data_IF_769137217134
#
_entry.id   IF_769137217134
#
_cell.length_a   1.000
_cell.length_b   1.000
_cell.length_c   1.000
_cell.angle_alpha   90.00
_cell.angle_beta   90.00
_cell.angle_gamma   90.00
#
_symmetry.space_group_name_H-M   'P 1'
#
loop_
_entity.id
_entity.type
_entity.pdbx_description
1 polymer ?
#
# COMPACT_ATOMS: atom_id res chain seq x y z
N UNK A 1 -18.20 11.31 -5.86
CA UNK A 1 -17.14 9.77 -5.71
C UNK A 1 -17.09 9.30 -4.62
N UNK A 2 -16.84 8.09 -4.80
CA UNK A 2 -16.36 7.13 -3.70
C UNK A 2 -15.30 7.14 -3.34
N UNK A 3 -14.49 7.63 -2.37
CA UNK A 3 -12.98 6.51 -2.33
C UNK A 3 -13.11 5.76 -0.58
N UNK A 4 -12.57 4.64 -0.88
CA UNK A 4 -12.61 3.57 0.21
C UNK A 4 -10.90 3.58 0.16
N UNK A 5 -10.12 4.11 1.30
CA UNK A 5 -8.88 3.90 1.77
C UNK A 5 -8.77 2.93 3.37
N UNK A 6 -7.83 1.76 2.84
CA UNK A 6 -7.18 0.68 4.41
C UNK A 6 -6.28 1.44 4.83
N UNK A 7 -6.24 1.31 5.86
CA UNK A 7 -5.23 2.12 6.73
C UNK A 7 -5.14 3.08 6.94
N UNK A 8 -5.97 4.13 6.75
CA UNK A 8 -6.65 5.37 6.45
C UNK A 8 -6.30 6.30 8.08
N UNK A 9 -5.94 5.60 9.32
CA UNK A 9 -5.50 6.14 10.44
C UNK A 9 -4.47 7.17 11.00
N UNK A 10 -3.77 6.61 9.94
CA UNK A 10 -2.37 7.07 9.75
C UNK A 10 -1.48 7.54 8.51
N UNK A 11 -0.32 8.05 8.81
CA UNK A 11 0.77 7.91 7.62
C UNK A 11 0.27 8.46 6.22
N UNK A 12 0.50 7.20 5.03
CA UNK A 12 0.32 7.58 3.50
C UNK A 12 -1.31 7.66 3.58
N UNK A 13 -2.31 6.29 4.10
CA UNK A 13 -3.33 6.41 4.13
C UNK A 13 -4.79 7.65 5.02
N UNK A 14 -3.84 8.55 5.93
CA UNK A 14 -4.70 9.87 6.42
C UNK A 14 -4.00 10.72 5.53
N UNK A 15 -3.32 10.93 4.94
CA UNK A 15 -2.72 11.60 3.58
C UNK A 15 -3.42 11.69 2.57
N UNK A 16 -3.66 10.40 2.03
CA UNK A 16 -4.71 10.08 0.74
C UNK A 16 -5.94 10.64 1.22
N UNK A 17 -6.42 10.37 2.24
CA UNK A 17 -7.61 10.83 3.04
C UNK A 17 -7.88 12.33 2.65
N UNK A 18 -7.44 12.85 3.20
CA UNK A 18 -7.29 14.65 3.17
C UNK A 18 -7.03 15.12 1.99
N UNK A 19 -6.28 14.20 1.25
CA UNK A 19 -6.55 14.91 0.27
C UNK A 19 -6.95 14.75 -0.96
N UNK A 20 -7.48 13.46 -1.12
CA UNK A 20 -8.95 13.13 -1.99
C UNK A 20 -10.21 13.68 -1.48
N UNK A 21 -10.58 13.70 -0.23
CA UNK A 21 -11.27 14.66 0.01
C UNK A 21 -11.32 16.31 -0.41
N UNK A 22 -10.08 17.11 -0.49
CA UNK A 22 -9.77 18.33 -1.05
C UNK A 22 -10.09 18.16 -2.90
N UNK A 23 -10.18 16.85 -3.38
CA UNK A 23 -10.24 17.20 -4.68
C UNK A 23 -12.20 16.68 -4.81
N UNK A 24 -12.79 16.39 -3.86
CA UNK A 24 -14.40 16.19 -3.71
C UNK A 24 -14.84 14.63 -3.47
N UNK A 25 -13.98 14.11 -2.75
CA UNK A 25 -14.28 12.53 -2.61
C UNK A 25 -14.92 12.09 -1.47
N UNK A 26 -16.13 11.60 -1.58
CA UNK A 26 -16.86 11.23 -0.63
C UNK A 26 -15.50 9.99 -0.33
N UNK A 27 -15.41 9.93 1.55
CA UNK A 27 -14.44 8.92 1.72
C UNK A 27 -15.48 7.42 2.59
N UNK A 28 -15.13 6.54 2.43
CA UNK A 28 -14.88 5.50 3.59
C UNK A 28 -13.39 5.17 4.08
N UNK A 29 -13.04 5.24 5.45
CA UNK A 29 -12.07 5.21 6.36
C UNK A 29 -11.77 4.31 7.01
N UNK A 30 -11.09 3.31 6.56
CA UNK A 30 -10.91 1.50 6.98
C UNK A 30 -9.58 1.61 8.04
N UNK A 31 -9.75 1.55 9.10
CA UNK A 31 -8.86 0.75 9.97
C UNK A 31 -9.57 0.53 11.69
N UNK A 32 -8.31 0.33 12.39
CA UNK A 32 -8.56 -0.82 13.86
C UNK A 32 -8.96 0.12 14.59
N UNK A 33 -8.06 1.40 14.82
CA UNK A 33 -8.20 2.27 16.06
C UNK A 33 -9.63 3.32 15.96
N UNK A 34 -10.60 3.39 16.22
CA UNK A 34 -11.14 4.58 15.54
C UNK A 34 -10.88 5.58 16.39
N UNK A 35 -10.31 6.04 17.56
CA UNK A 35 -10.09 7.02 18.03
C UNK A 35 -9.02 7.98 16.57
N UNK A 36 -8.29 7.19 16.43
CA UNK A 36 -7.14 8.03 15.33
C UNK A 36 -8.23 8.28 13.84
N UNK A 37 -9.45 7.07 13.62
CA UNK A 37 -9.70 7.54 12.88
C UNK A 37 -10.77 8.87 12.22
N UNK A 38 -11.57 9.04 13.53
CA UNK A 38 -12.17 9.93 13.93
C UNK A 38 -11.49 11.67 13.88
N UNK A 39 -10.24 11.48 14.39
CA UNK A 39 -8.95 12.40 13.90
C UNK A 39 -9.14 12.83 12.47
N UNK A 40 -8.96 11.71 11.81
CA UNK A 40 -8.53 12.19 10.08
C UNK A 40 -9.85 12.86 9.14
N UNK A 41 -11.15 11.97 9.69
CA UNK A 41 -11.99 12.39 9.53
C UNK A 41 -12.68 13.80 10.15
N UNK A 42 -12.07 14.78 11.13
CA UNK A 42 -12.37 15.87 11.37
C UNK A 42 -11.12 16.96 10.24
N UNK A 43 -10.47 16.18 9.92
CA UNK A 43 -9.62 16.75 8.45
C UNK A 43 -9.73 16.83 7.44
N UNK A 44 -11.00 16.19 6.75
CA UNK A 44 -11.60 15.76 5.69
C UNK A 44 -12.65 16.95 5.67
N UNK A 45 -12.99 17.21 4.24
CA UNK A 45 -14.39 18.72 4.11
C UNK A 45 -15.22 17.97 3.45
N UNK A 46 -15.43 16.46 2.90
CA UNK A 46 -16.23 16.20 2.63
C UNK A 46 -16.97 15.12 3.35
N UNK A 47 -17.98 14.29 3.00
CA UNK A 47 -18.75 13.06 3.53
C UNK A 47 -17.70 12.10 3.95
N UNK A 48 -17.53 11.72 5.36
CA UNK A 48 -16.54 10.78 5.90
C UNK A 48 -17.48 9.75 6.50
N UNK A 49 -16.92 8.59 5.72
CA UNK A 49 -17.39 7.69 7.30
C UNK A 49 -16.04 6.80 7.70
N UNK A 50 -16.55 6.30 8.63
CA UNK A 50 -15.22 5.04 9.40
C UNK A 50 -15.78 3.56 9.34
N UNK A 51 -15.08 3.35 9.31
CA UNK A 51 -15.08 1.80 9.13
C UNK A 51 -13.84 1.05 10.54
N UNK A 52 -14.44 0.83 11.43
CA UNK A 52 -13.65 -0.14 12.72
C UNK A 52 -13.43 -1.66 12.68
N UNK A 53 -12.44 -1.82 11.65
CA UNK A 53 -12.60 -2.88 11.30
C UNK A 53 -10.67 -3.78 11.23
N UNK A 54 -10.46 -4.83 12.03
CA UNK A 54 -9.66 -5.29 11.40
C UNK A 54 -9.39 -6.34 9.85
N UNK A 55 -8.48 -5.99 8.74
CA UNK A 55 -8.85 -6.60 7.45
C UNK A 55 -7.68 -7.84 7.32
N UNK A 56 -6.85 -8.36 8.88
CA UNK A 56 -6.24 -9.38 8.71
C UNK A 56 -7.45 -10.81 9.23
N UNK A 57 -8.14 -10.18 9.34
CA UNK A 57 -9.38 -11.53 9.47
C UNK A 57 -10.43 -10.79 8.29
N UNK A 58 -10.09 -12.24 7.16
CA UNK A 58 -10.03 -12.06 6.13
C UNK A 58 -12.09 -12.28 5.79
N UNK A 59 -12.64 -12.63 6.65
CA UNK A 59 -14.22 -12.53 6.92
C UNK A 59 -14.75 -10.72 6.58
N UNK A 60 -13.86 -10.28 7.41
CA UNK A 60 -14.15 -9.20 7.20
C UNK A 60 -14.48 -8.37 6.07
N UNK A 61 -13.08 -8.47 5.29
CA UNK A 61 -12.95 -7.85 3.53
C UNK A 61 -14.03 -8.12 2.95
N UNK A 62 -14.66 -9.35 2.84
CA UNK A 62 -16.19 -9.44 2.48
C UNK A 62 -17.14 -8.44 3.27
N UNK A 63 -17.52 -8.40 4.40
CA UNK A 63 -17.85 -7.78 5.12
C UNK A 63 -18.54 -6.33 4.89
N UNK A 64 -16.66 -5.57 5.10
CA UNK A 64 -16.44 -4.61 4.18
C UNK A 64 -17.13 -3.95 2.60
N UNK A 65 -16.90 -5.53 1.98
CA UNK A 65 -17.12 -5.45 0.24
C UNK A 65 -19.10 -5.16 -0.32
N UNK A 66 -19.36 -6.12 1.11
CA UNK A 66 -20.75 -6.42 0.89
C UNK A 66 -21.28 -4.91 1.18
N UNK A 67 -21.35 -4.38 2.76
CA UNK A 67 -21.78 -2.70 3.02
C UNK A 67 -21.18 -1.58 1.98
N UNK A 68 -19.44 -1.53 1.56
CA UNK A 68 -19.88 -0.32 0.43
C UNK A 68 -19.46 -1.15 -1.25
N UNK A 69 -20.02 -1.43 -1.47
CA UNK A 69 -19.99 -2.30 -2.72
C UNK A 69 -20.00 -1.12 -4.30
N UNK A 70 -20.43 0.06 -4.06
CA UNK A 70 -20.46 0.84 -5.23
C UNK A 70 -19.65 2.02 -4.95
N UNK A 71 -17.72 1.89 -4.69
CA UNK A 71 -16.97 2.78 -4.66
C UNK A 71 -16.63 3.13 -6.74
N UNK A 72 -16.07 4.43 -6.41
CA UNK A 72 -15.19 4.60 -7.69
C UNK A 72 -13.86 4.35 -7.31
N UNK A 73 -13.06 4.99 -6.01
CA UNK A 73 -11.85 4.45 -5.68
C UNK A 73 -11.20 3.67 -4.79
N UNK A 74 -10.53 2.62 -4.64
CA UNK A 74 -9.81 1.53 -3.95
C UNK A 74 -8.35 1.95 -3.59
N UNK A 75 -8.18 2.38 -2.26
CA UNK A 75 -6.52 2.49 -1.88
C UNK A 75 -6.94 1.49 -0.69
N UNK A 76 -5.59 0.40 -1.91
CA UNK A 76 -5.20 -0.87 -0.80
C UNK A 76 -3.89 -0.14 -0.19
N UNK A 77 -4.26 0.31 1.14
CA UNK A 77 -2.54 1.04 1.72
C UNK A 77 -2.37 0.52 3.30
N UNK A 78 -3.62 -0.60 3.70
CA UNK A 78 -3.52 -0.83 4.83
C UNK A 78 -2.00 -2.40 4.71
N UNK A 79 -1.03 -2.62 5.80
CA UNK A 79 0.17 -3.17 5.94
C UNK A 79 1.12 -2.62 7.06
N UNK A 80 1.67 -3.56 7.08
CA UNK A 80 2.46 -3.41 8.00
C UNK A 80 3.84 -3.84 7.99
N UNK A 81 5.14 -3.69 8.33
CA UNK A 81 6.71 -4.42 8.03
C UNK A 81 6.73 -4.94 9.50
N UNK A 82 7.34 -6.42 9.56
CA UNK A 82 8.43 -6.72 10.46
C UNK A 82 9.57 -7.35 10.34
N UNK A 83 10.74 -6.61 11.58
CA UNK A 83 12.46 -6.81 11.01
C UNK A 83 12.20 -8.32 12.42
N UNK A 84 13.26 -8.55 11.71
CA UNK A 84 14.48 -9.79 12.34
C UNK A 84 14.84 -10.61 11.91
N UNK A 85 15.88 -11.39 12.07
CA UNK A 85 16.50 -12.85 11.42
C UNK A 85 15.35 -13.96 11.13
N UNK A 86 14.76 -14.22 10.09
CA UNK A 86 13.63 -15.02 9.75
C UNK A 86 13.13 -16.14 10.64
N UNK A 87 14.34 -17.08 11.21
CA UNK A 87 14.21 -17.80 12.31
C UNK A 87 13.99 -17.62 13.94
N UNK A 88 14.23 -16.09 14.13
CA UNK A 88 13.52 -15.22 15.05
C UNK A 88 12.32 -14.78 15.15
N UNK A 89 12.21 -14.19 13.68
CA UNK A 89 10.83 -13.64 13.99
C UNK A 89 9.36 -14.84 14.77
N UNK A 90 8.27 -13.94 15.01
CA UNK A 90 7.23 -14.09 15.59
C UNK A 90 6.65 -14.52 14.54
N UNK A 91 5.70 -16.02 14.50
CA UNK A 91 5.14 -16.87 13.26
C UNK A 91 3.99 -15.97 13.09
N UNK A 92 3.26 -15.95 13.91
CA UNK A 92 1.71 -15.15 14.13
C UNK A 92 2.10 -14.27 13.61
N UNK A 93 2.96 -13.11 13.82
CA UNK A 93 3.00 -12.11 13.71
C UNK A 93 3.54 -12.05 12.03
N UNK A 94 4.15 -12.95 11.72
CA UNK A 94 3.98 -13.33 10.05
C UNK A 94 3.07 -13.19 8.98
N UNK A 95 2.41 -14.39 9.79
CA UNK A 95 1.06 -15.29 9.38
C UNK A 95 -0.06 -13.86 9.52
N UNK A 96 -0.57 -13.13 10.32
CA UNK A 96 -0.96 -11.69 10.59
C UNK A 96 -0.07 -10.70 9.53
N UNK A 97 1.12 -10.55 8.88
CA UNK A 97 1.41 -9.81 8.33
C UNK A 97 1.07 -10.00 6.85
N UNK A 98 1.28 -11.79 6.74
CA UNK A 98 0.79 -11.87 5.28
C UNK A 98 -1.01 -11.71 5.00
N UNK A 99 -1.76 -11.82 5.58
CA UNK A 99 -3.10 -11.62 5.45
C UNK A 99 -3.18 -10.42 5.38
N UNK A 100 -2.62 -9.19 6.18
CA UNK A 100 -3.29 -8.05 5.91
C UNK A 100 -2.45 -7.37 4.52
N UNK A 101 -1.46 -7.85 3.98
CA UNK A 101 -0.37 -7.09 3.23
C UNK A 101 -1.03 -7.99 1.78
N UNK A 102 -0.84 -9.00 2.01
CA UNK A 102 -1.50 -9.87 0.48
C UNK A 102 -2.87 -10.08 0.60
N UNK A 103 -3.44 -11.14 1.81
CA UNK A 103 -4.58 -11.51 1.19
C UNK A 103 -5.76 -10.67 1.18
N UNK A 104 -6.08 -9.75 2.88
CA UNK A 104 -6.90 -8.96 2.58
C UNK A 104 -6.73 -7.69 1.27
N UNK A 105 -5.56 -7.47 0.46
CA UNK A 105 -5.40 -6.86 -0.61
C UNK A 105 -5.87 -7.28 -1.81
N UNK A 106 -5.53 -8.81 -1.90
CA UNK A 106 -5.64 -9.54 -2.46
C UNK A 106 -7.67 -9.38 -3.05
N UNK A 107 -8.06 -10.22 -1.96
CA UNK A 107 -9.72 -10.06 -1.65
C UNK A 107 -10.16 -8.86 -2.01
N UNK A 108 -9.86 -7.35 -1.92
CA UNK A 108 -10.32 -6.32 -1.98
C UNK A 108 -10.48 -6.15 -3.11
N UNK A 109 -9.14 -6.42 -3.75
CA UNK A 109 -8.70 -5.73 -5.32
C UNK A 109 -9.69 -6.91 -5.93
N UNK A 110 -9.85 -7.90 -6.00
CA UNK A 110 -10.19 -9.47 -7.02
C UNK A 110 -12.03 -8.49 -6.78
N UNK A 111 -12.73 -8.09 -5.57
CA UNK A 111 -13.68 -7.83 -5.62
C UNK A 111 -14.20 -6.63 -6.19
N UNK A 112 -13.85 -5.44 -5.97
CA UNK A 112 -13.90 -3.79 -6.33
C UNK A 112 -13.38 -3.98 -7.74
N UNK A 113 -12.02 -4.85 -8.50
CA UNK A 113 -12.61 -4.71 -9.63
C UNK A 113 -13.35 -5.38 -10.59
N UNK A 114 -14.15 -6.83 -10.23
CA UNK A 114 -15.12 -7.37 -10.74
C UNK A 114 -16.17 -6.46 -10.73
N UNK A 115 -16.20 -5.31 -9.63
CA UNK A 115 -17.47 -4.87 -9.86
C UNK A 115 -17.18 -3.67 -10.60
N UNK A 116 -16.13 -2.50 -10.90
CA UNK A 116 -15.62 -1.81 -11.86
C UNK A 116 -15.61 -2.28 -13.27
N UNK A 117 -14.99 -3.35 -13.33
CA UNK A 117 -15.29 -4.15 -14.39
C UNK A 117 -16.49 -4.11 -15.69
N UNK A 118 -17.69 -4.63 -13.98
CA UNK A 118 -18.87 -4.65 -14.63
C UNK A 118 -19.66 -3.23 -15.39
N UNK A 119 -18.93 -2.20 -14.61
CA UNK A 119 -19.69 -0.70 -14.78
C UNK A 119 -18.49 -0.03 -15.83
N UNK A 120 -17.39 -0.71 -16.21
CA UNK A 120 -16.33 -0.33 -17.15
C UNK A 120 -15.62 1.32 -16.27
N UNK A 121 -15.31 0.98 -15.35
CA UNK A 121 -15.36 2.40 -14.70
C UNK A 121 -14.62 2.48 -13.66
N UNK A 122 -13.65 2.60 -12.61
CA UNK A 122 -13.05 2.67 -11.25
C UNK A 122 -11.56 2.77 -11.65
N UNK A 123 -11.56 2.97 -10.19
CA UNK A 123 -9.42 3.50 -10.35
C UNK A 123 -9.18 2.10 -8.96
N UNK A 124 -8.02 1.41 -9.19
CA UNK A 124 -7.29 0.87 -7.74
C UNK A 124 -6.22 1.23 -7.69
N UNK A 125 -5.66 1.66 -6.67
CA UNK A 125 -4.16 1.88 -6.17
C UNK A 125 -3.90 1.27 -5.00
N UNK A 126 -2.63 0.24 -5.40
CA UNK A 126 -2.50 -0.84 -4.70
C UNK A 126 -0.71 -0.04 -3.85
N UNK A 127 -0.54 0.05 -2.62
CA UNK A 127 0.37 0.28 -2.19
C UNK A 127 1.32 -0.62 -1.81
N UNK A 128 2.46 -1.08 -2.64
CA UNK A 128 3.47 -1.60 -2.57
C UNK A 128 4.52 -0.89 -1.81
N UNK A 129 5.30 -1.05 -1.86
CA UNK A 129 6.81 -0.30 -1.49
C UNK A 129 8.24 -0.60 -2.38
N UNK A 130 9.44 0.09 -2.49
CA UNK A 130 10.27 -0.14 -3.01
C UNK A 130 11.21 -1.19 -2.72
N UNK A 131 10.60 -1.81 -1.46
CA UNK A 131 11.06 -3.47 -0.94
C UNK A 131 10.37 -3.65 -1.87
N UNK A 132 9.87 -4.10 -2.84
CA UNK A 132 9.24 -5.15 -3.94
C UNK A 132 9.92 -5.19 -5.21
N UNK A 133 11.22 -5.01 -4.73
CA UNK A 133 12.49 -4.68 -6.24
C UNK A 133 13.69 -5.87 -6.03
N UNK A 134 14.11 -6.00 -4.63
CA UNK A 134 14.96 -6.75 -4.06
C UNK A 134 14.16 -7.83 -3.33
N UNK A 135 15.15 -9.05 -2.92
CA UNK A 135 15.12 -9.25 -1.56
C UNK A 135 15.53 -8.90 -0.35
N UNK A 136 14.81 -9.28 0.60
CA UNK A 136 15.46 -8.47 1.60
C UNK A 136 15.46 -9.00 2.90
N UNK A 137 16.70 -9.27 3.07
CA UNK A 137 16.61 -9.60 4.75
C UNK A 137 17.00 -9.23 5.81
N UNK A 138 16.44 -9.72 6.88
CA UNK A 138 15.89 -9.31 8.04
C UNK A 138 14.68 -8.34 8.02
N UNK A 139 14.35 -8.58 6.91
CA UNK A 139 12.46 -8.11 6.37
C UNK A 139 11.98 -8.93 5.17
N UNK A 140 12.54 -10.34 5.37
CA UNK A 140 12.33 -10.95 4.58
C UNK A 140 10.69 -11.53 3.93
N UNK A 141 9.70 -11.90 4.48
CA UNK A 141 8.59 -11.87 4.75
C UNK A 141 7.81 -10.37 3.86
N UNK A 142 8.23 -9.32 4.99
CA UNK A 142 7.59 -7.65 4.11
C UNK A 142 8.07 -7.71 2.73
N UNK A 143 9.32 -8.07 2.62
CA UNK A 143 9.80 -7.57 1.29
C UNK A 143 8.83 -8.52 -0.07
N UNK A 144 8.87 -9.70 0.84
CA UNK A 144 7.93 -10.96 -0.45
C UNK A 144 6.39 -10.51 -0.70
N UNK A 145 5.87 -9.83 0.37
CA UNK A 145 4.56 -9.14 0.66
C UNK A 145 4.22 -8.45 -0.79
N UNK A 146 5.57 -7.17 -0.58
CA UNK A 146 5.24 -6.56 -1.34
C UNK A 146 5.90 -6.34 -3.08
N UNK A 147 6.68 -7.46 -3.12
CA UNK A 147 6.73 -8.41 -4.17
C UNK A 147 5.39 -9.14 -5.07
N UNK A 148 5.09 -9.39 -4.11
CA UNK A 148 3.47 -10.14 -4.49
C UNK A 148 2.75 -9.18 -4.75
N UNK A 149 2.62 -7.85 -3.99
CA UNK A 149 1.60 -6.78 -4.35
C UNK A 149 1.94 -6.28 -5.67
N UNK A 150 2.81 -6.01 -6.46
CA UNK A 150 3.41 -5.27 -7.41
C UNK A 150 3.02 -6.08 -8.45
N UNK A 151 3.54 -7.43 -8.37
CA UNK A 151 3.53 -8.72 -9.25
C UNK A 151 2.21 -8.48 -9.85
N UNK A 152 0.99 -8.96 -9.10
CA UNK A 152 -0.10 -8.85 -8.96
C UNK A 152 -0.65 -7.42 -9.88
N UNK A 153 -0.38 -6.48 -9.15
CA UNK A 153 -1.05 -5.32 -9.75
C UNK A 153 -0.56 -4.75 -11.23
N UNK A 154 0.57 -5.59 -11.72
CA UNK A 154 1.20 -5.30 -12.92
C UNK A 154 0.98 -6.32 -13.72
N UNK A 155 -0.03 -7.48 -13.37
CA UNK A 155 -0.50 -8.67 -14.39
C UNK A 155 -1.77 -7.96 -14.88
N UNK A 156 -2.96 -7.82 -13.56
CA UNK A 156 -4.24 -6.96 -13.55
C UNK A 156 -3.78 -5.86 -14.82
N UNK A 157 -2.96 -4.97 -14.48
CA UNK A 157 -3.03 -3.93 -15.36
C UNK A 157 -3.09 -4.35 -17.08
N UNK A 158 -2.01 -5.28 -17.35
CA UNK A 158 -1.90 -5.78 -18.76
C UNK A 158 -3.45 -6.62 -18.70
N UNK A 159 -4.16 -7.64 -18.36
CA UNK A 159 -5.29 -8.15 -18.52
C UNK A 159 -6.10 -6.91 -18.57
N UNK A 160 -6.67 -5.87 -17.86
CA UNK A 160 -7.46 -4.76 -18.47
C UNK A 160 -7.05 -4.12 -19.48
N UNK A 161 -5.55 -3.90 -20.04
CA UNK A 161 -5.08 -3.59 -21.15
C UNK A 161 -5.70 -4.78 -22.66
N UNK A 162 -5.52 -5.49 -22.45
CA UNK A 162 -5.64 -6.20 -23.27
C UNK A 162 -7.85 -6.65 -23.66
N UNK A 163 -8.09 -6.61 -22.55
CA UNK A 163 -9.82 -6.39 -22.78
C UNK A 163 -10.44 -5.31 -23.13
N UNK A 164 -9.39 -4.14 -23.39
CA UNK A 164 -10.20 -3.10 -23.78
C UNK A 164 -10.74 -2.09 -22.06
N UNK A 165 -10.60 -2.31 -21.49
CA UNK A 165 -11.17 -1.69 -20.22
C UNK A 165 -11.16 -0.65 -19.73
N UNK A 166 -11.91 0.54 -19.17
CA UNK A 166 -11.46 1.82 -18.47
C UNK A 166 -11.38 1.78 -17.31
N UNK A 167 -11.33 0.63 -16.51
CA UNK A 167 -10.48 0.57 -15.36
C UNK A 167 -9.08 0.64 -15.33
N UNK A 168 -8.49 1.45 -14.59
CA UNK A 168 -7.43 1.40 -13.86
C UNK A 168 -6.84 1.22 -13.03
N UNK A 169 -5.51 0.34 -13.12
CA UNK A 169 -5.05 0.20 -11.97
C UNK A 169 -3.40 0.40 -11.88
N UNK A 170 -2.90 0.97 -10.69
CA UNK A 170 -1.72 1.50 -10.58
C UNK A 170 -1.22 0.76 -9.41
N UNK A 171 0.09 0.83 -8.72
CA UNK A 171 1.02 0.77 -7.88
C UNK A 171 1.84 1.52 -7.41
N UNK A 172 1.79 1.43 -6.58
CA UNK A 172 2.59 2.97 -5.40
C UNK A 172 3.70 1.84 -4.60
N UNK A 173 5.17 2.33 -5.30
CA UNK A 173 6.19 1.88 -4.34
C UNK A 173 6.78 2.74 -3.92
N UNK A 174 7.02 3.52 -2.72
CA UNK A 174 7.40 4.32 -2.10
C UNK A 174 9.24 3.99 -1.47
N UNK A 175 9.75 4.84 -1.35
CA UNK A 175 11.07 4.61 -0.56
C UNK A 175 10.61 4.21 0.77
N UNK A 176 11.84 4.79 1.70
CA UNK A 176 11.06 5.48 3.14
C UNK A 176 10.13 6.19 3.43
N UNK A 177 9.02 6.67 3.84
CA UNK A 177 8.25 7.75 4.08
C UNK A 177 8.23 7.87 5.64
N UNK A 178 8.42 9.36 6.25
CA UNK A 178 8.64 9.36 7.23
C UNK A 178 6.97 9.49 8.15
N UNK A 179 6.75 8.36 8.69
CA UNK A 179 5.25 7.68 9.48
C UNK A 179 5.44 7.01 10.24
N UNK A 180 4.30 6.70 10.94
CA UNK A 180 4.68 5.47 12.38
C UNK A 180 4.88 4.29 11.79
N UNK A 181 5.15 3.91 10.89
CA UNK A 181 5.71 2.52 10.22
C UNK A 181 6.86 2.08 10.77
N UNK A 182 8.30 3.14 11.12
CA UNK A 182 8.74 2.53 11.49
C UNK A 182 8.70 2.02 13.38
N UNK A 183 8.06 2.69 14.16
CA UNK A 183 7.85 2.07 15.03
C UNK A 183 6.98 0.36 15.25
N UNK A 184 6.04 0.20 14.13
CA UNK A 184 5.32 -0.79 13.72
C UNK A 184 6.04 -1.83 13.67
N UNK A 185 7.15 -1.31 12.61
CA UNK A 185 8.27 -2.69 11.96
C UNK A 185 9.38 -2.68 12.71
N UNK A 186 9.31 -1.75 14.24
CA UNK A 186 10.68 -2.24 15.25
C UNK A 186 11.90 -1.32 14.23
N UNK A 187 11.85 -0.63 13.71
CA UNK A 187 13.27 -0.32 12.87
C UNK A 187 13.33 1.30 12.57
N UNK A 188 14.97 1.72 12.62
CA UNK A 188 15.49 2.79 12.51
C UNK A 188 15.78 2.71 10.73
N UNK A 189 14.94 4.00 10.07
CA UNK A 189 15.85 4.17 8.82
C UNK A 189 17.32 4.67 8.57
N UNK A 190 18.31 4.60 8.42
CA UNK A 190 19.37 5.46 8.67
C UNK A 190 19.08 6.45 7.40
N UNK A 191 18.40 5.98 5.81
CA UNK A 191 17.90 7.13 5.10
C UNK A 191 17.03 7.92 5.60
N UNK A 192 17.04 9.37 5.77
CA UNK A 192 15.73 10.39 5.99
C UNK A 192 15.13 10.13 4.62
N UNK A 193 13.60 9.37 5.57
CA UNK A 193 12.41 9.40 4.31
C UNK A 193 11.45 10.47 3.94
N UNK A 194 11.57 10.84 2.95
CA UNK A 194 10.27 11.72 2.50
C UNK A 194 8.61 11.98 3.34
N UNK A 195 8.93 12.91 2.79
CA UNK A 195 7.49 13.96 3.82
C UNK A 195 5.93 13.00 3.39
N UNK A 196 5.48 12.66 4.24
CA UNK A 196 4.02 11.48 3.52
C UNK A 196 2.88 12.09 2.41
N UNK A 197 2.83 13.48 2.60
CA UNK A 197 2.07 14.51 2.00
C UNK A 197 2.54 14.17 0.50
N UNK A 198 4.30 15.10 0.89
CA UNK A 198 4.91 14.84 -0.53
C UNK A 198 4.45 13.43 -1.05
N UNK A 199 4.66 12.28 -0.47
CA UNK A 199 4.36 10.95 -1.30
C UNK A 199 2.74 11.19 -2.04
N UNK A 200 1.96 11.42 -1.47
CA UNK A 200 0.32 11.18 -1.77
C UNK A 200 0.35 12.20 -2.57
N UNK A 201 0.63 13.22 -2.86
CA UNK A 201 0.26 14.11 -4.20
C UNK A 201 1.11 14.01 -5.13
N UNK A 202 2.44 13.38 -5.10
CA UNK A 202 3.01 12.89 -5.98
C UNK A 202 2.30 11.67 -6.84
N UNK A 203 1.59 10.86 -5.90
CA UNK A 203 0.85 9.35 -6.09
C UNK A 203 -0.11 9.92 -6.50
N UNK A 204 -0.94 10.89 -6.40
CA UNK A 204 -2.16 10.75 -7.04
C UNK A 204 -2.22 11.68 -8.30
N UNK A 205 -1.32 12.75 -8.30
CA UNK A 205 -0.95 13.33 -9.77
C UNK A 205 -0.18 12.07 -10.96
N UNK A 206 0.11 10.87 -10.43
CA UNK A 206 0.56 10.26 -11.46
C UNK A 206 -0.38 9.25 -11.60
N UNK A 207 -1.63 8.91 -10.66
CA UNK A 207 -2.41 7.96 -10.35
C UNK A 207 -3.58 8.24 -11.64
N UNK A 208 -3.95 9.53 -11.31
CA UNK A 208 -5.01 9.88 -12.55
C UNK A 208 -4.37 10.48 -13.54
N UNK A 209 -3.19 10.22 -13.57
CA UNK A 209 -2.60 10.30 -15.20
C UNK A 209 -2.50 8.86 -15.81
N UNK A 210 -2.87 7.72 -15.17
CA UNK A 210 -2.81 6.39 -15.64
C UNK A 210 -1.57 5.89 -15.67
N UNK A 211 -0.81 6.31 -14.79
CA UNK A 211 0.64 5.55 -14.63
C UNK A 211 0.83 4.31 -14.03
N UNK A 212 1.05 3.42 -14.31
CA UNK A 212 0.99 1.77 -13.88
C UNK A 212 1.88 1.94 -12.39
N UNK A 213 3.68 2.04 -12.68
CA UNK A 213 4.22 2.57 -11.70
C UNK A 213 4.54 3.75 -11.33
N UNK A 214 4.17 3.87 -9.90
CA UNK A 214 4.33 4.93 -9.21
C UNK A 214 5.67 4.85 -8.05
N UNK A 215 6.89 5.96 -8.37
CA UNK A 215 8.15 5.48 -7.77
C UNK A 215 8.19 7.16 -7.27
N UNK A 216 7.90 7.66 -6.26
CA UNK A 216 8.38 8.88 -5.38
C UNK A 216 9.71 9.11 -5.28
N UNK A 217 10.12 10.05 -5.52
CA UNK A 217 11.66 9.91 -5.26
C UNK A 217 12.97 9.69 -6.06
N UNK A 218 13.82 10.32 -6.82
CA UNK A 218 14.41 10.18 -7.90
C UNK A 218 15.85 9.01 -7.01
N UNK A 219 16.12 8.90 -6.02
CA UNK A 219 16.82 7.90 -5.40
C UNK A 219 16.50 6.21 -5.51
N UNK A 220 15.64 6.76 -5.48
CA UNK A 220 14.46 5.48 -5.11
C UNK A 220 14.04 4.86 -6.33
N UNK A 221 14.07 5.53 -7.33
CA UNK A 221 13.66 5.26 -8.68
C UNK A 221 15.10 4.93 -8.73
N UNK A 222 16.16 5.36 -9.10
CA UNK A 222 17.18 5.02 -9.40
C UNK A 222 17.35 3.52 -8.93
N UNK A 223 17.50 3.59 -8.01
CA UNK A 223 17.52 1.67 -6.72
C UNK A 223 16.82 1.02 -7.35
N UNK A 224 15.40 1.04 -8.10
CA UNK A 224 14.58 0.49 -8.71
C UNK A 224 15.02 -0.42 -10.04
N UNK A 225 16.17 0.78 -11.02
CA UNK A 225 16.29 0.23 -11.98
C UNK A 225 17.21 -0.38 -11.80
N UNK A 226 18.44 0.01 -10.93
CA UNK A 226 19.78 -0.60 -11.12
C UNK A 226 19.02 -2.12 -9.98
N UNK A 227 18.49 -2.58 -9.48
CA UNK A 227 18.17 -3.82 -8.85
C UNK A 227 18.12 -5.04 -10.08
N UNK A 228 17.40 -4.28 -11.10
CA UNK A 228 17.03 -5.17 -11.93
C UNK A 228 18.65 -5.79 -12.81
N UNK A 229 19.07 -5.58 -13.00
CA UNK A 229 20.58 -5.80 -13.78
C UNK A 229 21.67 -6.14 -11.95
N UNK A 230 21.51 -5.66 -11.23
CA UNK A 230 21.82 -6.25 -10.25
C UNK A 230 22.61 -7.46 -9.92
N UNK A 231 23.55 -8.59 -10.30
CA UNK A 231 23.43 -9.85 -9.66
C UNK A 231 22.77 -10.09 -8.49
N UNK A 232 21.83 -11.10 -7.92
CA UNK A 232 21.27 -11.50 -6.90
C UNK A 232 21.98 -11.35 -5.54
N UNK A 233 22.95 -12.07 -5.83
CA UNK A 233 24.26 -12.24 -4.56
C UNK A 233 24.89 -10.93 -3.92
N UNK A 234 24.99 -10.10 -4.88
CA UNK A 234 25.30 -9.04 -4.34
C UNK A 234 24.14 -7.94 -4.04
N UNK A 235 23.19 -7.38 -4.85
CA UNK A 235 22.22 -7.19 -4.27
C UNK A 235 22.07 -7.49 -3.06
N UNK A 236 21.81 -9.15 -2.50
CA UNK A 236 21.42 -8.83 -1.10
C UNK A 236 22.57 -8.45 -0.43
N UNK A 237 23.79 -9.12 -0.54
CA UNK A 237 24.68 -8.41 0.74
C UNK A 237 24.70 -7.24 0.59
N UNK A 238 24.33 -6.46 0.08
CA UNK A 238 24.73 -4.84 0.22
C UNK A 238 22.83 -4.45 0.86
N UNK A 239 21.67 -4.93 0.54
CA UNK A 239 20.47 -5.01 0.89
C UNK A 239 21.03 -5.25 2.76
N UNK A 240 21.38 -6.49 3.02
CA UNK A 240 21.61 -6.88 4.26
C UNK A 240 22.47 -6.21 4.92
N UNK A 241 23.45 -5.29 4.63
CA UNK A 241 24.29 -4.30 4.96
C UNK A 241 23.56 -3.05 5.70
N UNK A 242 22.42 -2.59 4.70
CA UNK A 242 21.74 -1.51 4.61
C UNK A 242 20.90 -1.79 5.79
N UNK A 243 20.45 -3.20 5.90
CA UNK A 243 18.76 -3.00 6.72
C UNK A 243 19.49 -3.79 8.38
N UNK A 244 20.92 -3.85 8.17
CA UNK A 244 21.53 -3.99 9.63
C UNK A 244 21.63 -3.20 10.37
N UNK A 245 22.46 -2.13 9.17
CA UNK A 245 22.16 -0.81 10.18
C UNK A 245 20.62 0.18 10.54
N UNK A 246 19.57 -0.56 10.54
CA UNK A 246 18.11 0.10 11.30
C UNK A 246 17.70 -0.96 12.01
N UNK A 247 18.83 -1.79 12.76
CA UNK A 247 18.66 -2.44 14.26
C UNK A 247 18.84 -1.39 14.90
N UNK A 248 17.65 -1.86 15.82
CA UNK A 248 17.78 -0.36 17.34
C UNK A 248 18.73 -1.22 18.55
#
# INVERSE_FOLDING_TARGET
>A
MIALITGASSGLGKDFAIELSKQGYDLVLVARNKKELEKVKKLCITKCDIEVIDLSILANCTKLFKKYKNIDLLINNAGFGLFGEFNNTDLEKEINMIDLNISALHILTKLYLNEMVKKDSGRILNVASSAAFLPGPLMSTYYATKAYVFRLTTAIYEELRKSGSNVKVSVLCPGPVKTNFNNVANVNFSIKGLESEYVVKYALKKFFKDKLVIIPGLLTKIGAIASKFAPIKLAMKIDYNIQKKKEK
#
